data_IF_447159397131
#
_entry.id   IF_447159397131
#
_cell.length_a   1.000
_cell.length_b   1.000
_cell.length_c   1.000
_cell.angle_alpha   90.00
_cell.angle_beta   90.00
_cell.angle_gamma   90.00
#
_symmetry.space_group_name_H-M   'P 1'
#
loop_
_entity.id
_entity.type
_entity.pdbx_description
1 polymer ?
#
# COMPACT_ATOMS: atom_id res chain seq x y z
N UNK A 1 11.67 -11.31 -25.99
CA UNK A 1 10.25 -10.90 -26.21
C UNK A 1 9.40 -11.66 -25.51
N UNK A 2 8.57 -10.95 -24.21
CA UNK A 2 7.86 -10.79 -23.06
C UNK A 2 8.30 -10.38 -22.19
N UNK A 3 7.19 -9.30 -21.83
CA UNK A 3 5.64 -9.22 -21.71
C UNK A 3 5.05 -8.23 -22.51
N UNK A 4 3.83 -8.70 -23.48
CA UNK A 4 2.93 -8.08 -23.64
C UNK A 4 1.86 -8.61 -22.35
N UNK A 5 1.69 -7.19 -22.16
CA UNK A 5 0.67 -6.68 -20.64
C UNK A 5 1.46 -7.63 -19.40
N UNK A 6 2.02 -6.61 -18.47
CA UNK A 6 2.07 -7.06 -17.28
C UNK A 6 1.18 -6.83 -16.33
N UNK A 7 0.89 -7.47 -15.48
CA UNK A 7 -0.31 -7.29 -14.18
C UNK A 7 -0.44 -5.74 -13.68
N UNK A 8 0.99 -5.49 -13.82
CA UNK A 8 0.74 -3.76 -13.10
C UNK A 8 0.09 -3.03 -13.65
N UNK A 9 0.85 -2.70 -15.00
CA UNK A 9 0.33 -1.80 -16.00
C UNK A 9 -1.53 -1.87 -16.16
N UNK A 10 -2.03 -3.07 -16.18
CA UNK A 10 -2.86 -3.44 -16.38
C UNK A 10 -3.91 -3.03 -15.27
N UNK A 11 -3.65 -3.10 -14.06
CA UNK A 11 -4.32 -2.57 -12.66
C UNK A 11 -4.26 -1.62 -12.84
N UNK A 12 -3.15 -0.36 -12.89
CA UNK A 12 -2.85 0.72 -13.08
C UNK A 12 -3.67 1.41 -14.35
N UNK A 13 -3.90 0.82 -15.21
CA UNK A 13 -5.06 1.48 -16.45
C UNK A 13 -6.28 1.67 -15.80
N UNK A 14 -6.82 0.33 -15.31
CA UNK A 14 -7.82 0.40 -14.62
C UNK A 14 -8.19 1.28 -13.82
N UNK A 15 -7.50 1.71 -12.90
CA UNK A 15 -7.41 2.79 -11.48
C UNK A 15 -7.74 4.31 -12.65
N UNK A 16 -6.73 4.45 -13.65
CA UNK A 16 -7.10 6.23 -14.12
C UNK A 16 -8.38 6.23 -14.95
N UNK A 17 -8.84 4.53 -15.71
CA UNK A 17 -10.12 4.81 -16.38
C UNK A 17 -11.28 4.66 -15.65
N UNK A 18 -11.05 4.71 -14.07
CA UNK A 18 -12.30 4.42 -13.24
C UNK A 18 -11.94 6.18 -12.48
N UNK A 19 -11.03 6.55 -12.51
CA UNK A 19 -10.67 7.76 -11.72
C UNK A 19 -11.30 8.95 -13.00
N UNK A 20 -11.61 8.91 -14.06
CA UNK A 20 -12.18 9.72 -15.06
C UNK A 20 -13.27 9.83 -15.30
N UNK A 21 -14.17 8.85 -14.17
CA UNK A 21 -16.09 8.80 -14.39
C UNK A 21 -16.04 9.68 -13.00
N UNK A 22 -17.42 10.85 -12.79
CA UNK A 22 -17.49 11.86 -12.04
C UNK A 22 -18.84 11.46 -11.75
N UNK A 23 -19.67 11.00 -10.80
CA UNK A 23 -19.17 10.58 -9.71
C UNK A 23 -18.43 8.88 -10.32
N UNK A 24 -17.58 8.43 -9.54
CA UNK A 24 -17.45 6.92 -10.10
C UNK A 24 -18.10 6.15 -9.14
N UNK A 25 -19.16 5.19 -9.47
CA UNK A 25 -20.45 4.27 -8.70
C UNK A 25 -19.09 3.49 -8.13
N UNK A 26 -19.82 2.76 -6.68
CA UNK A 26 -18.32 2.34 -6.25
C UNK A 26 -18.45 0.88 -6.24
N UNK A 27 -19.56 0.53 -7.09
CA UNK A 27 -19.89 -1.25 -7.71
C UNK A 27 -18.59 -1.31 -8.82
N UNK A 28 -18.10 -0.34 -9.33
CA UNK A 28 -16.83 -0.13 -9.98
C UNK A 28 -15.14 -0.08 -9.72
N UNK A 29 -15.97 0.35 -9.07
CA UNK A 29 -13.79 1.11 -7.83
C UNK A 29 -14.08 -0.67 -6.69
N UNK A 30 -15.19 -1.45 -6.38
CA UNK A 30 -14.99 -2.72 -5.47
C UNK A 30 -14.01 -3.20 -6.78
N UNK A 31 -14.63 -3.43 -7.82
CA UNK A 31 -13.17 -4.46 -8.90
C UNK A 31 -11.78 -4.00 -8.11
N UNK A 32 -11.12 -3.22 -8.66
CA UNK A 32 -9.94 -2.67 -8.17
C UNK A 32 -9.47 -3.19 -6.48
N UNK A 33 -10.66 -2.63 -5.93
CA UNK A 33 -10.43 -3.08 -4.40
C UNK A 33 -10.17 -4.23 -3.98
N UNK A 34 -11.19 -5.20 -4.66
CA UNK A 34 -11.00 -6.35 -4.39
C UNK A 34 -9.70 -6.99 -4.93
N UNK A 35 -8.79 -6.11 -5.38
CA UNK A 35 -7.21 -7.15 -5.68
C UNK A 35 -6.41 -6.46 -4.19
N UNK A 36 -7.12 -5.86 -3.63
CA UNK A 36 -6.36 -5.07 -2.67
C UNK A 36 -6.34 -6.52 -1.67
N UNK A 37 -4.90 -6.79 -1.08
CA UNK A 37 -4.85 -7.74 -0.04
C UNK A 37 -5.82 -7.33 1.37
N UNK A 38 -6.37 -8.25 2.38
CA UNK A 38 -7.35 -8.31 2.98
C UNK A 38 -6.73 -8.80 4.12
N UNK A 39 -6.76 -8.86 5.26
CA UNK A 39 -6.47 -9.13 6.89
C UNK A 39 -7.15 -10.69 6.45
N UNK A 40 -5.75 -11.80 7.16
CA UNK A 40 -6.35 -13.05 7.56
C UNK A 40 -7.10 -12.85 8.68
N UNK A 41 -7.19 -14.12 9.27
CA UNK A 41 -8.34 -14.01 10.80
C UNK A 41 -7.32 -13.68 11.96
N UNK A 42 -5.90 -13.67 11.92
CA UNK A 42 -4.91 -13.10 13.11
C UNK A 42 -4.58 -11.43 12.40
N UNK A 43 -5.40 -10.72 11.25
CA UNK A 43 -5.35 -9.61 11.73
C UNK A 43 -4.12 -9.41 10.55
N UNK A 44 -3.40 -10.14 10.34
CA UNK A 44 -1.93 -10.43 9.12
C UNK A 44 -2.84 -10.03 7.21
N UNK A 45 -1.95 -9.01 6.65
CA UNK A 45 -1.95 -8.79 5.70
C UNK A 45 -0.70 -9.80 4.91
N UNK A 46 -1.46 -10.77 3.92
CA UNK A 46 -0.43 -11.24 2.71
C UNK A 46 -0.31 -10.60 1.44
N UNK A 47 1.56 -9.99 1.40
CA UNK A 47 1.89 -9.17 0.36
C UNK A 47 2.92 -10.08 -0.61
N UNK A 48 2.00 -10.33 -2.11
CA UNK A 48 2.81 -10.61 -2.67
C UNK A 48 3.24 -9.43 -4.08
N UNK A 49 3.21 -9.77 -5.22
CA UNK A 49 3.53 -8.53 -5.91
C UNK A 49 2.40 -8.24 -6.52
N UNK A 50 1.68 -8.76 -6.43
CA UNK A 50 0.39 -8.16 -7.45
C UNK A 50 -0.70 -7.59 -6.04
N UNK A 51 -1.05 -7.85 -5.20
CA UNK A 51 -1.47 -7.65 -3.90
C UNK A 51 -0.73 -6.18 -3.64
N UNK A 52 0.66 -6.21 -3.86
CA UNK A 52 1.21 -4.94 -3.76
C UNK A 52 0.85 -3.60 -4.93
N UNK A 53 1.42 -3.94 -6.42
CA UNK A 53 0.68 -3.25 -7.50
C UNK A 53 -1.06 -2.89 -7.45
N UNK A 54 -1.93 -3.63 -6.63
CA UNK A 54 -3.33 -3.68 -6.67
C UNK A 54 -3.16 -1.79 -5.21
N UNK A 55 -2.72 -2.34 -4.37
CA UNK A 55 -3.13 -1.62 -3.11
C UNK A 55 -2.06 -0.26 -4.16
N UNK A 56 -1.28 0.42 -4.72
CA UNK A 56 -0.60 0.96 -5.40
C UNK A 56 -1.73 2.16 -6.54
N UNK A 57 -2.10 0.97 -7.18
CA UNK A 57 -3.50 1.35 -8.26
C UNK A 57 -4.59 2.03 -7.98
N UNK A 58 -5.23 1.24 -6.64
CA UNK A 58 -6.00 1.72 -5.91
C UNK A 58 -5.80 3.28 -5.18
N UNK A 59 -4.52 3.78 -4.79
CA UNK A 59 -4.00 4.90 -4.31
C UNK A 59 -3.90 5.81 -5.55
N UNK A 60 -3.89 5.25 -6.89
CA UNK A 60 -3.88 6.24 -8.37
C UNK A 60 -5.00 6.69 -8.26
N UNK A 61 -6.31 5.84 -8.37
CA UNK A 61 -7.46 5.91 -8.52
C UNK A 61 -7.76 6.99 -7.24
N UNK A 62 -7.71 7.14 -6.16
CA UNK A 62 -8.02 7.65 -5.34
C UNK A 62 -7.23 9.34 -5.30
N UNK A 63 -6.53 9.38 -5.66
CA UNK A 63 -5.44 10.75 -5.87
C UNK A 63 -6.03 11.08 -7.73
N UNK A 64 -6.08 10.52 -8.42
CA UNK A 64 -6.74 10.86 -9.63
C UNK A 64 -8.21 10.91 -9.67
N UNK A 65 -8.90 10.76 -9.30
CA UNK A 65 -10.60 10.79 -8.54
C UNK A 65 -10.83 11.71 -8.04
N UNK A 66 -10.17 12.64 -7.66
CA UNK A 66 -10.33 14.03 -6.69
C UNK A 66 -10.47 13.10 -5.17
N UNK A 67 -10.30 12.45 -4.46
CA UNK A 67 -10.80 11.84 -3.16
C UNK A 67 -11.92 10.95 -3.21
N UNK A 68 -11.92 10.50 -4.43
CA UNK A 68 -13.51 9.79 -4.25
C UNK A 68 -13.46 8.69 -3.07
N UNK A 69 -14.37 8.26 -2.72
CA UNK A 69 -14.47 7.19 -1.83
C UNK A 69 -13.74 6.97 -0.87
N UNK A 70 -13.31 8.56 -0.03
CA UNK A 70 -12.61 8.66 0.83
C UNK A 70 -12.50 7.46 2.14
N UNK A 71 -14.18 7.64 2.39
CA UNK A 71 -14.68 6.68 4.10
C UNK A 71 -14.41 5.33 3.83
N UNK A 72 -13.67 4.51 2.72
CA UNK A 72 -13.76 3.37 2.35
C UNK A 72 -11.71 3.60 1.87
N UNK A 73 -11.47 4.00 1.60
CA UNK A 73 -10.12 3.71 0.53
C UNK A 73 -9.06 4.56 1.96
N UNK A 74 -9.06 5.38 2.31
CA UNK A 74 -8.32 6.08 3.17
C UNK A 74 -7.94 4.94 4.53
N UNK A 75 -9.41 4.64 5.22
CA UNK A 75 -9.11 3.29 6.58
C UNK A 75 -8.15 2.03 6.14
N UNK A 76 -8.91 1.94 5.00
CA UNK A 76 -7.84 0.41 4.02
C UNK A 76 -6.49 1.12 4.21
N UNK A 77 -5.81 2.01 3.57
CA UNK A 77 -4.56 2.24 3.58
C UNK A 77 -3.83 2.41 4.54
N UNK A 78 -4.40 3.69 5.71
CA UNK A 78 -4.28 3.50 7.22
C UNK A 78 -4.21 2.73 7.81
N UNK A 79 -5.02 1.27 7.43
CA UNK A 79 -4.86 0.04 8.04
C UNK A 79 -3.94 -0.76 7.75
N UNK A 80 -3.68 -0.62 6.33
CA UNK A 80 -2.83 -1.64 6.00
C UNK A 80 -1.14 -1.31 6.27
N UNK A 81 -0.91 0.48 6.21
CA UNK A 81 0.49 0.72 6.84
C UNK A 81 0.39 0.48 7.98
N UNK A 82 -0.20 0.80 9.22
CA UNK A 82 -0.21 0.44 10.16
C UNK A 82 0.16 -1.28 10.43
N UNK A 83 -0.30 -2.14 9.56
CA UNK A 83 0.18 -3.34 10.00
C UNK A 83 1.40 -4.17 9.14
N UNK A 84 2.09 -3.25 8.38
CA UNK A 84 3.30 -3.33 7.78
C UNK A 84 4.13 -4.29 8.50
N UNK A 85 4.79 -3.80 10.24
CA UNK A 85 5.24 -4.68 10.99
C UNK A 85 5.31 -5.78 10.69
N UNK A 86 3.74 -6.20 10.71
CA UNK A 86 3.78 -8.07 10.92
C UNK A 86 3.30 -8.55 9.95
N UNK A 87 3.05 -7.76 8.38
CA UNK A 87 3.19 -8.22 7.19
C UNK A 87 3.71 -9.65 6.73
N UNK A 88 3.29 -10.19 6.36
CA UNK A 88 3.57 -11.80 5.22
C UNK A 88 4.34 -11.45 3.74
N UNK A 89 5.40 -11.33 3.50
CA UNK A 89 5.93 -10.99 2.61
C UNK A 89 6.50 -12.28 1.93
N UNK A 90 5.34 -12.85 0.50
CA UNK A 90 5.46 -13.86 0.20
C UNK A 90 6.52 -13.98 -1.26
N UNK A 91 6.98 -12.94 -1.64
CA UNK A 91 7.54 -12.83 -2.96
C UNK A 91 8.89 -12.95 -2.66
N UNK A 92 9.28 -11.98 -1.39
CA UNK A 92 10.66 -11.28 -1.01
C UNK A 92 12.21 -12.78 -1.04
N UNK A 93 11.83 -14.17 -1.71
CA UNK A 93 12.73 -15.14 -1.71
C UNK A 93 13.99 -15.07 -2.94
N UNK A 94 14.15 -13.82 -3.30
CA UNK A 94 14.99 -13.40 -4.22
C UNK A 94 15.46 -12.45 -4.70
N UNK A 95 16.57 -12.07 -3.64
CA UNK A 95 18.04 -11.38 -3.99
C UNK A 95 18.55 -11.53 -5.14
N UNK A 96 18.18 -10.27 -5.78
CA UNK A 96 18.79 -9.88 -7.33
C UNK A 96 19.78 -9.53 -7.29
N UNK A 97 21.00 -9.41 -7.77
CA UNK A 97 22.44 -8.95 -6.93
C UNK A 97 22.34 -7.50 -8.27
N UNK A 98 21.42 -7.30 -8.69
CA UNK A 98 20.93 -6.02 -9.48
C UNK A 98 20.07 -5.38 -8.35
N UNK A 99 19.00 -5.88 -8.00
CA UNK A 99 17.87 -5.07 -6.88
C UNK A 99 18.36 -4.99 -5.84
N UNK A 100 19.41 -3.80 -5.26
CA UNK A 100 19.55 -3.67 -4.15
C UNK A 100 18.53 -3.58 -2.78
N UNK A 101 17.65 -3.14 -2.79
CA UNK A 101 16.44 -2.83 -2.16
C UNK A 101 15.40 -4.01 -1.96
N UNK A 102 14.81 -4.49 -1.07
CA UNK A 102 13.93 -5.77 -0.68
C UNK A 102 12.36 -5.51 -1.31
N UNK A 103 11.98 -5.92 -1.87
CA UNK A 103 10.24 -5.41 -2.13
C UNK A 103 9.63 -5.36 -1.23
N UNK A 104 9.57 -5.55 0.01
CA UNK A 104 9.12 -4.66 1.35
C UNK A 104 9.41 -3.62 1.19
N UNK A 105 10.50 -3.59 0.94
CA UNK A 105 11.27 -1.77 1.59
C UNK A 105 10.41 -1.06 0.38
N UNK A 106 10.97 -1.59 -0.97
CA UNK A 106 10.14 -0.44 -2.07
C UNK A 106 8.56 -0.30 -1.80
N UNK A 107 7.73 -1.59 -1.50
CA UNK A 107 5.89 -1.46 -1.42
C UNK A 107 6.13 -0.25 -0.12
N UNK A 108 6.63 -0.35 1.15
CA UNK A 108 6.36 0.36 2.06
C UNK A 108 6.79 2.05 2.22
N UNK A 109 7.77 2.11 1.01
CA UNK A 109 8.12 3.63 0.64
C UNK A 109 6.90 4.00 -0.71
N UNK A 110 6.69 3.06 -1.04
CA UNK A 110 5.53 3.92 -2.08
C UNK A 110 4.33 3.79 -1.51
N UNK A 111 4.27 3.29 -0.40
CA UNK A 111 2.73 3.47 0.44
C UNK A 111 2.89 4.70 1.14
N UNK A 112 3.80 4.53 2.00
CA UNK A 112 3.87 5.79 2.73
C UNK A 112 4.14 7.15 1.54
N UNK A 113 4.69 6.86 0.29
CA UNK A 113 4.68 8.15 -0.75
C UNK A 113 3.72 8.54 -1.18
N UNK A 114 2.28 7.86 -1.10
CA UNK A 114 1.16 7.77 -1.69
C UNK A 114 0.23 8.33 -0.35
N UNK A 115 0.11 7.59 0.46
CA UNK A 115 0.18 8.01 1.77
C UNK A 115 -0.14 10.12 2.31
N UNK A 116 1.30 10.29 1.80
CA UNK A 116 1.71 11.94 2.13
C UNK A 116 0.93 12.76 1.16
N UNK A 117 1.22 11.95 -0.52
CA UNK A 117 0.25 12.41 -1.18
C UNK A 117 -1.49 12.97 -1.28
N UNK A 118 -1.58 12.38 -0.25
CA UNK A 118 -2.87 12.09 0.21
C UNK A 118 -3.58 13.11 1.12
N UNK A 119 -2.14 13.41 2.22
CA UNK A 119 -2.74 14.00 3.37
C UNK A 119 -2.04 15.39 2.88
N UNK A 120 -1.19 15.60 1.57
CA UNK A 120 -1.10 16.92 0.60
C UNK A 120 -2.46 17.56 0.09
N UNK A 121 -3.33 16.81 -0.56
CA UNK A 121 -4.32 16.90 -1.21
C UNK A 121 -5.69 16.92 -0.50
N UNK A 122 -5.71 15.94 0.35
CA UNK A 122 -7.00 16.74 1.31
C UNK A 122 -6.52 16.65 2.74
N UNK A 123 -6.78 18.17 3.30
CA UNK A 123 -6.13 18.44 4.87
C UNK A 123 -6.78 17.56 5.28
N UNK A 124 -7.94 17.77 5.56
CA UNK A 124 -8.46 17.07 6.95
C UNK A 124 -8.22 15.67 7.68
N UNK A 125 -7.49 14.98 6.57
CA UNK A 125 -6.59 13.73 6.82
C UNK A 125 -5.00 13.64 7.22
N UNK A 126 -4.69 14.65 6.95
CA UNK A 126 -3.50 14.93 7.47
C UNK A 126 -2.84 14.54 8.53
N UNK A 127 -3.24 14.96 9.53
CA UNK A 127 -2.80 14.90 10.85
C UNK A 127 -3.34 13.26 10.87
N UNK A 128 -4.23 12.73 10.39
CA UNK A 128 -4.15 11.37 11.02
C UNK A 128 -3.37 10.54 10.01
N UNK A 129 -3.11 10.91 9.01
CA UNK A 129 -2.02 10.40 7.83
C UNK A 129 -0.39 10.41 8.52
N UNK A 130 -0.31 11.31 9.24
CA UNK A 130 1.30 11.63 9.83
C UNK A 130 1.04 10.91 10.95
N UNK A 131 0.23 10.71 11.91
CA UNK A 131 0.05 10.16 12.79
C UNK A 131 0.55 8.53 12.97
N UNK A 132 -0.13 7.91 11.82
CA UNK A 132 -0.75 6.94 11.39
C UNK A 132 1.18 6.31 10.67
N UNK A 133 1.48 7.10 9.81
CA UNK A 133 3.00 6.84 9.77
C UNK A 133 4.11 6.98 10.70
N UNK A 134 4.26 7.79 11.81
CA UNK A 134 4.77 8.18 12.93
C UNK A 134 4.99 6.75 14.01
N UNK A 135 3.93 6.49 13.96
CA UNK A 135 3.77 5.03 15.10
C UNK A 135 3.56 3.91 14.21
N UNK A 136 4.03 3.70 13.06
CA UNK A 136 3.85 2.34 12.18
C UNK A 136 5.61 2.73 12.41
N UNK A 137 6.28 3.93 11.80
CA UNK A 137 8.18 3.98 11.57
C UNK A 137 8.27 3.76 13.38
N UNK A 138 7.48 4.18 14.13
CA UNK A 138 8.31 4.18 15.64
C UNK A 138 8.02 2.60 16.08
N UNK A 139 7.15 1.59 15.37
CA UNK A 139 7.35 0.16 15.88
C UNK A 139 8.16 -0.53 15.41
N UNK A 140 8.12 -0.08 13.73
CA UNK A 140 9.86 -0.50 13.43
C UNK A 140 10.99 -0.12 13.64
N UNK A 141 11.06 0.48 14.19
CA UNK A 141 12.50 0.94 14.67
C UNK A 141 12.67 0.67 15.97
N UNK A 142 11.37 0.30 16.50
CA UNK A 142 11.65 -0.60 18.42
C UNK A 142 11.58 -2.09 18.09
N UNK A 143 11.65 -2.35 16.93
CA UNK A 143 11.45 -3.88 16.44
C UNK A 143 13.00 -4.04 15.97
N UNK A 144 13.51 -3.28 15.23
CA UNK A 144 15.05 -3.60 15.03
C UNK A 144 15.89 -3.35 16.26
N UNK A 145 15.45 -2.31 17.28
CA UNK A 145 16.18 -2.01 18.35
C UNK A 145 16.48 -3.14 19.75
N UNK A 146 15.17 -4.36 19.56
CA UNK A 146 15.13 -5.45 20.07
C UNK A 146 15.17 -6.57 20.11
N UNK A 147 16.12 -6.17 18.46
CA UNK A 147 16.35 -7.58 17.73
C UNK A 147 18.25 -7.36 17.74
N UNK A 148 18.60 -6.00 18.21
CA UNK A 148 20.04 -5.90 18.26
C UNK A 148 20.29 -7.01 19.92
N UNK A 149 19.46 -6.04 20.71
CA UNK A 149 19.44 -6.52 22.24
C UNK A 149 19.69 -8.16 22.49
N UNK A 150 18.96 -8.64 21.86
CA UNK A 150 18.99 -10.43 21.77
C UNK A 150 20.29 -10.97 21.12
N UNK A 151 20.89 -9.78 20.11
CA UNK A 151 21.75 -11.13 19.66
C UNK A 151 23.38 -10.29 20.30
N UNK A 152 23.36 -9.84 21.55
CA UNK A 152 24.12 -9.20 22.45
C UNK A 152 24.47 -9.96 23.59
N UNK A 153 23.40 -11.32 23.74
CA UNK A 153 23.64 -12.05 24.57
C UNK A 153 23.47 -13.39 24.34
#
# INVERSE_FOLDING_TARGET
>A
MTDAFSYQRTVQSLARVLARIEPTPWDKVQSLFRYCPQENAAGVFCLDAKAQDAVIALGIYFLESGCQHEQRIVPYLLRLAKCLPKAVWVDDAKWSKIDRIPSAEKFSFCLNTLLSDIASKCPDLREEIILNQVETLGALANIIKSSKDSSSA
#
